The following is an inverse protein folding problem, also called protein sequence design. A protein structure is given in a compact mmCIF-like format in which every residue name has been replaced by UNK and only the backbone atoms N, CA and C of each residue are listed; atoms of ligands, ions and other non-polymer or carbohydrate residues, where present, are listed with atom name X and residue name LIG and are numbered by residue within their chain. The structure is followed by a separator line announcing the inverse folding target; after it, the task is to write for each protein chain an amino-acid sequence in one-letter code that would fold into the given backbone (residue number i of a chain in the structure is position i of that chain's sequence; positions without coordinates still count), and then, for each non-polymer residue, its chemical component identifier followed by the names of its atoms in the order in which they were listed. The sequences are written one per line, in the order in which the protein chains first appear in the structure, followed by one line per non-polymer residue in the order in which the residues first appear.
data_IF_560985771166
#
_entry.id   IF_560985771166
#
_cell.length_a   1.000
_cell.length_b   1.000
_cell.length_c   1.000
_cell.angle_alpha   90.00
_cell.angle_beta   90.00
_cell.angle_gamma   90.00
#
_symmetry.space_group_name_H-M   'P 1'
#
loop_
_entity.id
_entity.type
_entity.pdbx_description
1 polymer ?
#
# COMPACT_ATOMS: atom_id res chain seq x y z
N UNK A 1 -17.49 9.68 1.42
CA UNK A 1 -16.17 9.07 1.96
C UNK A 1 -15.98 8.12 1.21
N UNK A 2 -16.43 7.15 0.74
CA UNK A 2 -15.24 6.24 -0.10
C UNK A 2 -15.07 6.96 -1.20
N UNK A 3 -15.49 7.91 -2.24
CA UNK A 3 -14.84 8.70 -2.55
C UNK A 3 -13.78 9.23 -2.94
N UNK A 4 -13.77 9.97 -1.59
CA UNK A 4 -12.45 10.41 -1.17
C UNK A 4 -11.18 9.64 -0.91
N UNK A 5 -11.39 8.82 -0.03
CA UNK A 5 -10.77 7.16 0.19
C UNK A 5 -9.90 6.76 -1.37
N UNK A 6 -10.67 6.35 -2.18
CA UNK A 6 -10.10 6.21 -3.80
C UNK A 6 -9.07 7.65 -4.88
N UNK A 7 -9.80 8.63 -4.15
CA UNK A 7 -9.17 9.36 -4.70
C UNK A 7 -7.65 9.56 -4.52
N UNK A 8 -7.71 9.57 -2.75
CA UNK A 8 -6.29 9.61 -2.32
C UNK A 8 -5.60 8.50 -2.50
N UNK A 9 -6.04 7.00 -2.51
CA UNK A 9 -5.62 5.90 -3.15
C UNK A 9 -4.93 5.78 -4.46
N UNK A 10 -5.60 6.41 -5.15
CA UNK A 10 -4.87 7.54 -6.54
C UNK A 10 -3.74 8.02 -6.39
N UNK A 11 -3.95 9.40 -5.82
CA UNK A 11 -3.04 10.32 -5.86
C UNK A 11 -1.87 9.77 -4.93
N UNK A 12 -2.36 8.83 -3.95
CA UNK A 12 -0.59 7.72 -3.14
C UNK A 12 0.29 7.50 -4.19
N UNK A 13 -0.83 6.41 -5.17
CA UNK A 13 -0.35 5.87 -6.30
C UNK A 13 1.01 7.05 -7.34
N UNK A 14 0.39 8.19 -7.54
CA UNK A 14 1.10 9.18 -8.45
C UNK A 14 2.29 9.53 -7.68
N UNK A 15 2.24 9.91 -6.25
CA UNK A 15 3.30 10.35 -5.24
C UNK A 15 4.55 9.12 -5.10
N UNK A 16 4.11 7.85 -4.89
CA UNK A 16 5.23 6.57 -4.97
C UNK A 16 5.86 6.50 -6.16
N UNK A 17 4.94 6.88 -7.57
CA UNK A 17 5.94 6.75 -8.86
C UNK A 17 6.77 7.73 -8.56
N UNK A 18 6.03 9.18 -8.79
CA UNK A 18 7.01 10.39 -8.66
C UNK A 18 8.69 10.07 -7.67
N UNK A 19 8.32 9.58 -6.26
CA UNK A 19 9.38 9.48 -5.32
C UNK A 19 9.94 8.21 -5.89
N UNK A 20 9.52 7.37 -6.32
CA UNK A 20 10.59 6.50 -6.95
C UNK A 20 11.85 7.04 -8.34
N UNK A 21 11.04 7.92 -9.07
CA UNK A 21 11.83 8.31 -10.33
C UNK A 21 12.69 9.59 -9.47
N UNK A 22 12.01 9.95 -9.07
CA UNK A 22 13.51 11.00 -8.35
C UNK A 22 14.17 11.10 -7.49
N UNK A 23 14.30 9.82 -6.78
CA UNK A 23 15.29 8.94 -6.10
C UNK A 23 16.39 8.11 -7.32
N UNK A 24 15.76 7.78 -8.15
CA UNK A 24 17.15 7.11 -9.09
C UNK A 24 17.68 8.33 -9.82
N UNK A 25 16.49 9.65 -10.15
CA UNK A 25 17.93 10.44 -10.81
C UNK A 25 18.52 11.02 -9.47
N UNK A 26 18.15 11.40 -8.13
CA UNK A 26 19.04 11.94 -7.48
C UNK A 26 20.45 11.45 -7.15
N UNK A 27 20.34 9.82 -6.86
CA UNK A 27 21.34 9.32 -6.63
C UNK A 27 22.53 8.97 -8.08
N UNK A 28 21.93 8.83 -8.95
CA UNK A 28 22.28 9.54 -10.47
C UNK A 28 23.26 10.84 -10.36
N UNK A 29 22.65 11.90 -9.75
CA UNK A 29 22.86 13.29 -9.77
C UNK A 29 24.66 13.16 -8.48
N UNK A 30 24.19 12.41 -7.98
CA UNK A 30 24.87 12.14 -6.60
C UNK A 30 26.35 11.58 -6.90
N UNK A 31 25.95 10.22 -7.65
CA UNK A 31 27.13 9.52 -7.91
C UNK A 31 28.09 10.28 -9.11
N UNK A 32 27.57 10.94 -9.86
CA UNK A 32 27.86 11.79 -10.98
C UNK A 32 29.11 13.12 -10.29
N UNK A 33 28.34 13.66 -9.03
CA UNK A 33 29.34 14.72 -8.21
C UNK A 33 30.38 13.91 -7.57
N UNK A 34 30.25 12.38 -7.09
CA UNK A 34 31.40 12.25 -6.53
C UNK A 34 30.65 12.58 -4.93
N UNK A 35 29.71 13.27 -4.97
CA UNK A 35 29.35 13.35 -3.25
C UNK A 35 27.59 13.64 -2.81
N UNK A 36 27.25 13.52 -1.82
CA UNK A 36 25.64 12.41 -1.66
C UNK A 36 25.58 14.40 -1.44
N UNK A 37 24.94 15.24 -2.06
CA UNK A 37 24.78 16.88 -1.73
C UNK A 37 23.31 16.60 -1.74
N UNK A 38 22.24 16.10 -2.45
CA UNK A 38 21.03 15.61 -2.74
C UNK A 38 20.67 14.60 -1.89
N UNK A 39 19.64 15.10 -0.54
CA UNK A 39 19.51 13.81 0.74
C UNK A 39 18.09 13.65 0.64
N UNK A 40 17.15 13.94 -0.45
CA UNK A 40 15.62 14.07 -0.25
C UNK A 40 14.72 12.73 -0.07
N UNK A 41 15.65 12.19 -1.14
CA UNK A 41 15.58 10.88 -1.32
C UNK A 41 15.47 9.92 0.20
N UNK A 42 16.63 10.36 1.00
CA UNK A 42 16.60 9.96 2.22
C UNK A 42 15.95 10.28 3.38
N UNK A 43 15.30 11.61 3.38
CA UNK A 43 14.42 11.66 4.28
C UNK A 43 12.92 11.29 4.08
N UNK A 44 12.39 11.45 2.72
CA UNK A 44 11.55 10.54 1.98
C UNK A 44 11.57 9.41 2.63
N UNK A 45 12.57 8.25 2.58
CA UNK A 45 12.73 7.04 3.36
C UNK A 45 12.22 6.64 4.49
N UNK A 46 12.69 8.08 5.55
CA UNK A 46 12.65 8.13 6.77
C UNK A 46 10.84 7.84 6.73
N UNK A 47 10.50 9.08 6.42
CA UNK A 47 8.92 9.59 6.19
C UNK A 47 7.96 8.62 6.10
N UNK A 48 8.06 8.01 4.68
CA UNK A 48 7.19 7.31 4.07
C UNK A 48 7.66 5.46 3.78
N UNK A 49 9.26 5.62 4.00
CA UNK A 49 9.52 4.24 3.79
C UNK A 49 10.18 3.80 2.20
N UNK A 50 11.00 2.64 2.16
CA UNK A 50 12.09 2.76 0.96
C UNK A 50 10.41 2.66 -0.24
N UNK A 51 10.77 3.32 -1.34
CA UNK A 51 10.06 2.76 -2.23
C UNK A 51 10.06 1.42 -3.33
N UNK A 52 10.80 1.03 -2.65
CA UNK A 52 11.35 -0.47 -2.77
C UNK A 52 11.18 -1.15 -1.79
N UNK A 53 10.24 -0.99 -0.47
CA UNK A 53 9.75 -1.97 0.54
C UNK A 53 8.39 -3.04 0.23
N UNK A 54 8.39 -4.50 0.33
CA UNK A 54 7.54 -4.88 0.54
C UNK A 54 6.30 -3.94 1.11
N UNK A 55 5.40 -3.47 0.53
CA UNK A 55 3.98 -2.97 1.26
C UNK A 55 2.85 -3.46 1.42
N UNK A 56 1.83 -3.55 2.45
CA UNK A 56 0.00 -3.68 2.35
C UNK A 56 -0.37 -2.34 2.01
N UNK A 57 -0.70 -2.18 0.93
CA UNK A 57 -1.22 -0.66 0.86
C UNK A 57 0.20 0.34 0.79
N UNK A 58 -0.19 1.22 1.75
CA UNK A 58 1.09 1.98 2.27
C UNK A 58 2.24 1.72 3.70
N UNK A 59 1.86 0.53 4.13
CA UNK A 59 2.64 0.34 4.93
C UNK A 59 3.89 -0.52 5.09
N UNK A 60 5.08 0.21 4.99
CA UNK A 60 6.28 -1.05 4.48
C UNK A 60 6.44 -1.95 6.21
N UNK A 61 6.29 -3.28 5.17
CA UNK A 61 6.41 -4.40 5.69
C UNK A 61 8.15 -4.62 6.66
N UNK A 62 9.18 -3.83 6.15
CA UNK A 62 10.54 -3.64 6.16
C UNK A 62 10.18 -2.27 7.60
N UNK A 63 9.91 -1.19 7.06
CA UNK A 63 9.60 -0.11 8.38
C UNK A 63 8.17 -0.11 8.83
N UNK A 64 7.71 -1.07 9.57
CA UNK A 64 6.44 -0.67 10.48
C UNK A 64 5.95 0.42 10.50
N UNK A 65 6.58 1.43 11.34
CA UNK A 65 6.50 2.59 12.03
C UNK A 65 6.96 3.92 11.62
N UNK A 66 6.40 4.00 10.37
CA UNK A 66 6.99 5.08 9.53
C UNK A 66 5.36 6.00 9.77
N UNK A 67 5.69 7.02 9.32
CA UNK A 67 4.17 7.90 10.01
C UNK A 67 3.11 7.53 9.06
N UNK A 68 3.37 6.82 7.53
CA UNK A 68 2.18 6.07 6.21
C UNK A 68 1.99 5.31 7.14
N UNK A 69 3.14 4.12 7.55
CA UNK A 69 2.52 2.84 8.18
C UNK A 69 1.76 3.57 8.89
N UNK A 70 1.79 4.29 9.92
CA UNK A 70 0.94 4.34 11.31
C UNK A 70 -0.45 4.90 10.55
N UNK A 71 -0.45 5.35 9.40
CA UNK A 71 -1.51 6.01 9.01
C UNK A 71 -2.57 4.19 8.46
N UNK A 72 -1.69 4.12 7.88
CA UNK A 72 -2.31 2.56 6.75
C UNK A 72 -2.68 1.85 8.39
N UNK A 73 -1.86 1.41 9.12
CA UNK A 73 -2.86 0.87 10.19
C UNK A 73 -3.81 0.87 11.23
N UNK A 74 -3.88 2.90 11.13
CA UNK A 74 -4.99 3.41 11.70
C UNK A 74 -6.33 2.89 11.44
N UNK A 75 -5.97 2.90 9.73
CA UNK A 75 -7.52 3.03 9.01
C UNK A 75 -7.87 1.43 8.72
N UNK A 76 -6.85 0.51 8.54
CA UNK A 76 -6.42 -1.11 8.88
C UNK A 76 -7.54 -1.33 10.03
N UNK A 77 -6.79 -0.71 11.21
CA UNK A 77 -7.96 -1.43 12.51
C UNK A 77 -9.42 -0.70 12.75
N UNK A 78 -9.90 0.47 12.61
CA UNK A 78 -10.35 1.38 12.41
C UNK A 78 -11.68 0.40 11.37
N UNK A 79 -11.12 0.12 10.25
CA UNK A 79 -11.93 -0.71 9.27
C UNK A 79 -12.29 -1.74 9.60
N UNK A 80 -11.28 -2.38 9.80
CA UNK A 80 -11.49 -4.03 10.47
C UNK A 80 -12.59 -3.60 11.88
N UNK A 81 -12.70 -2.88 12.37
CA UNK A 81 -13.33 -2.73 13.76
C UNK A 81 -14.72 -2.70 13.29
N UNK A 82 -15.17 -1.54 12.55
CA UNK A 82 -16.39 -1.45 11.80
C UNK A 82 -17.30 -2.42 11.07
N UNK A 83 -16.02 -2.99 10.19
CA UNK A 83 -16.65 -4.10 9.51
C UNK A 83 -17.25 -5.27 10.04
N UNK A 84 -16.22 -5.54 11.85
CA UNK A 84 -16.85 -6.26 12.30
C UNK A 84 -18.21 -6.27 13.35
N UNK A 85 -17.96 -4.68 13.81
CA UNK A 85 -19.78 -3.89 14.49
C UNK A 85 -20.88 -4.20 13.57
N UNK A 86 -20.80 -3.82 12.52
CA UNK A 86 -21.39 -4.19 10.84
C UNK A 86 -22.24 -4.92 10.32
N UNK A 87 -21.22 -6.56 10.68
CA UNK A 87 -21.57 -7.57 10.58
C UNK A 87 -22.18 -8.31 11.43
N UNK A 88 -21.70 -8.05 12.72
CA UNK A 88 -22.85 -7.86 13.75
C UNK A 88 -24.37 -7.82 13.80
N UNK A 89 -24.21 -6.68 13.77
CA UNK A 89 -25.46 -5.99 13.70
C UNK A 89 -26.04 -6.54 12.02
N UNK A 90 -25.58 -6.46 11.33
CA UNK A 90 -26.44 -7.55 9.70
C UNK A 90 -26.63 -8.85 10.23
N UNK A 91 -26.13 -9.58 11.06
CA UNK A 91 -26.41 -10.90 11.08
C UNK A 91 -27.52 -10.91 11.97
N UNK A 92 -27.88 -10.21 12.89
CA UNK A 92 -28.61 -10.23 14.10
C UNK A 92 -30.10 -9.44 12.99
N UNK A 93 -29.74 -9.00 12.40
CA UNK A 93 -30.69 -8.16 11.66
C UNK A 93 -31.60 -9.65 10.37
N UNK A 94 -30.63 -10.10 9.51
CA UNK A 94 -30.40 -10.84 8.98
C UNK A 94 -31.42 -12.53 9.55
N UNK A 95 -30.75 -13.01 10.75
CA UNK A 95 -31.77 -13.76 11.43
C UNK A 95 -33.00 -13.08 11.92
N UNK A 96 -33.46 -11.98 12.32
CA UNK A 96 -34.73 -11.86 12.49
C UNK A 96 -35.39 -11.45 11.82
N UNK A 97 -35.31 -11.47 9.91
CA UNK A 97 -36.08 -11.99 8.60
C UNK A 97 -36.46 -12.89 9.16
N UNK A 98 -35.29 -14.14 9.07
CA UNK A 98 -35.81 -15.78 9.41
C UNK A 98 -36.09 -16.28 7.79
N UNK A 99 -35.00 -16.00 6.61
CA UNK A 99 -35.09 -16.10 5.60
C UNK A 99 -34.70 -17.68 5.59
N UNK A 100 -34.40 -19.11 4.70
CA UNK A 100 -34.01 -19.96 5.09
C UNK A 100 -32.38 -19.80 4.57
N UNK A 101 -31.59 -18.88 3.78
CA UNK A 101 -30.56 -18.58 3.19
C UNK A 101 -29.84 -17.35 4.76
N UNK A 102 -30.42 -17.39 5.46
CA UNK A 102 -29.86 -16.11 6.56
C UNK A 102 -28.17 -16.74 7.24
N UNK A 103 -28.47 -17.85 7.24
CA UNK A 103 -26.82 -18.48 8.24
C UNK A 103 -25.55 -18.39 6.99
N UNK A 104 -25.74 -18.55 5.47
CA UNK A 104 -24.99 -17.84 4.23
C UNK A 104 -24.33 -16.37 4.68
N UNK A 105 -24.96 -15.35 5.53
CA UNK A 105 -24.65 -13.85 5.98
C UNK A 105 -23.13 -13.95 6.42
N UNK A 106 -23.09 -14.67 7.35
CA UNK A 106 -21.81 -14.64 8.06
C UNK A 106 -20.91 -15.08 6.81
N UNK A 107 -20.61 -15.81 6.83
CA UNK A 107 -19.82 -17.14 5.75
C UNK A 107 -19.45 -16.36 4.55
N UNK A 108 -20.56 -15.54 4.25
CA UNK A 108 -20.23 -14.95 2.53
C UNK A 108 -19.86 -14.04 2.75
N UNK A 109 -20.26 -12.59 3.73
CA UNK A 109 -19.46 -11.55 4.08
C UNK A 109 -17.83 -11.45 4.46
N UNK A 110 -17.61 -12.78 5.57
CA UNK A 110 -16.28 -12.93 6.10
C UNK A 110 -15.26 -13.50 4.59
N UNK A 111 -15.77 -14.31 3.52
CA UNK A 111 -15.44 -14.81 2.39
C UNK A 111 -15.00 -13.87 1.44
N UNK A 112 -15.94 -13.04 1.02
CA UNK A 112 -15.49 -11.58 0.53
C UNK A 112 -14.51 -10.90 1.12
N UNK A 113 -14.52 -10.18 2.33
CA UNK A 113 -13.60 -9.55 2.43
C UNK A 113 -11.87 -10.33 2.82
N UNK A 114 -12.09 -11.72 3.04
CA UNK A 114 -10.50 -12.28 3.16
C UNK A 114 -10.28 -12.66 1.88
N UNK A 115 -11.23 -12.80 0.87
CA UNK A 115 -11.17 -13.17 -0.79
C UNK A 115 -10.10 -11.65 -1.19
N UNK A 116 -10.97 -10.42 -1.23
CA UNK A 116 -10.52 -9.13 -1.22
C UNK A 116 -9.19 -9.10 -0.20
N UNK A 117 -8.86 -9.21 0.75
CA UNK A 117 -7.60 -8.87 1.39
C UNK A 117 -6.75 -9.39 1.20
N UNK A 118 -7.07 -10.99 0.64
CA UNK A 118 -6.02 -11.67 -0.18
C UNK A 118 -5.24 -11.22 -1.53
N UNK A 119 -5.69 -10.85 -1.99
CA UNK A 119 -5.73 -10.53 -3.63
C UNK A 119 -4.96 -9.44 -3.37
N UNK A 120 -5.24 -8.12 -2.50
CA UNK A 120 -4.58 -6.56 -2.35
C UNK A 120 -3.55 -7.24 -1.92
N UNK A 121 -3.34 -8.32 -1.00
CA UNK A 121 -2.09 -8.99 0.10
C UNK A 121 -1.13 -9.16 -1.20
N UNK A 122 -1.60 -10.37 -1.91
CA UNK A 122 -0.36 -10.62 -2.92
C UNK A 122 0.09 -9.61 -3.99
N UNK A 123 -1.07 -9.11 -4.44
CA UNK A 123 -0.58 -7.79 -5.32
C UNK A 123 0.68 -6.70 -4.98
N UNK A 124 -0.02 -6.47 -3.66
CA UNK A 124 0.87 -5.08 -3.28
C UNK A 124 2.19 -5.85 -2.48
N UNK A 125 2.53 -6.96 -2.29
CA UNK A 125 3.53 -7.81 -1.83
C UNK A 125 4.52 -8.08 -2.45
N UNK A 126 4.15 -8.74 -3.63
CA UNK A 126 4.69 -9.48 -5.30
C UNK A 126 5.34 -8.09 -5.44
N UNK A 127 4.76 -7.02 -5.73
CA UNK A 127 6.35 -5.64 -6.28
C UNK A 127 6.08 -5.86 -7.64
N UNK A 128 5.17 -6.83 -8.79
CA UNK A 128 5.90 -6.92 -9.98
C UNK A 128 5.92 -5.27 -10.53
N UNK A 129 5.02 -4.48 -10.36
CA UNK A 129 4.85 -3.35 -11.61
C UNK A 129 5.61 -2.69 -11.14
N UNK A 130 6.55 -2.04 -9.17
CA UNK A 130 7.52 -1.50 -9.04
C UNK A 130 8.82 -2.50 -9.03
N UNK A 131 8.68 -3.39 -9.41
CA UNK A 131 9.74 -4.01 -10.13
C UNK A 131 10.45 -4.14 -11.34
N UNK A 132 9.48 -3.59 -12.13
CA UNK A 132 9.53 -2.94 -13.45
C UNK A 132 10.30 -2.11 -13.76
N UNK A 133 9.63 -0.89 -12.64
CA UNK A 133 10.01 0.77 -13.08
C UNK A 133 11.24 0.69 -12.42
N UNK A 134 11.99 -0.10 -11.60
CA UNK A 134 12.72 -0.11 -10.81
C UNK A 134 13.48 -0.61 -11.91
N UNK A 135 13.54 -1.85 -12.80
CA UNK A 135 14.55 -2.21 -13.59
C UNK A 135 14.69 -1.48 -14.88
N UNK A 136 13.80 -0.40 -15.60
CA UNK A 136 13.67 0.65 -16.22
C UNK A 136 14.53 2.07 -15.97
N UNK A 137 14.55 2.17 -14.56
CA UNK A 137 15.04 3.36 -13.85
C UNK A 137 17.12 2.82 -13.66
N UNK A 138 17.20 1.37 -13.76
CA UNK A 138 18.12 0.98 -13.69
C UNK A 138 19.25 1.09 -14.93
N UNK A 139 18.07 0.68 -15.99
CA UNK A 139 18.83 0.68 -17.07
C UNK A 139 19.05 2.09 -17.97
N UNK A 140 18.30 3.12 -17.23
CA UNK A 140 18.27 4.67 -17.85
C UNK A 140 19.30 5.21 -17.17
N UNK A 141 19.33 4.55 -16.28
CA UNK A 141 20.85 5.13 -14.94
C UNK A 141 21.84 5.00 -14.54
N UNK A 142 21.75 3.54 -14.72
CA UNK A 142 22.84 3.15 -14.41
C UNK A 142 23.77 2.71 -15.74
N UNK A 143 25.54 3.53 -15.64
CA UNK A 143 25.91 2.91 -16.81
C UNK A 143 26.51 1.53 -17.16
N UNK A 144 26.12 1.46 -18.18
CA UNK A 144 26.62 0.07 -18.86
C UNK A 144 28.11 0.34 -18.14
N UNK A 145 28.64 -0.84 -17.26
CA UNK A 145 30.00 -1.35 -16.44
C UNK A 145 31.02 -1.39 -17.71
N UNK A 146 31.49 -1.08 -18.12
CA UNK A 146 33.13 -1.26 -19.31
C UNK A 146 33.77 -2.43 -18.85
#
# INVERSE_FOLDING_TARGET
IIYVGFHAAHLFSYVIFARTYAAAIERRINRELGTDILVAHRLEEVYFGAPGDPKLVAASLRRPVTMLAAETWHFTVAGAALFGVGTLIGHATVLRVGEPWSFLYVPVVLGWALMNGAYLAWYFIGRRDQRAIERLLLEAYEPETP
#
